data_IF_688065208336
#
_entry.id   IF_688065208336
#
_cell.length_a   1.000
_cell.length_b   1.000
_cell.length_c   1.000
_cell.angle_alpha   90.00
_cell.angle_beta   90.00
_cell.angle_gamma   90.00
#
_symmetry.space_group_name_H-M   'P 1'
#
loop_
_entity.id
_entity.type
_entity.pdbx_description
1 polymer ?
#
# COMPACT_ATOMS: atom_id res chain seq x y z
N UNK A 1 -8.65 11.37 -10.80
CA UNK A 1 -8.01 11.92 -9.91
C UNK A 1 -8.41 13.62 -9.88
N UNK A 2 -9.55 14.11 -9.44
CA UNK A 2 -10.02 15.62 -9.56
C UNK A 2 -10.27 16.50 -8.27
N UNK A 3 -10.22 15.99 -6.94
CA UNK A 3 -10.35 16.89 -5.83
C UNK A 3 -8.94 17.55 -5.73
N UNK A 4 -9.13 19.22 -5.75
CA UNK A 4 -7.83 19.82 -5.48
C UNK A 4 -6.59 19.37 -5.22
N UNK A 5 -6.86 18.92 -3.85
CA UNK A 5 -5.84 17.98 -2.53
C UNK A 5 -5.15 16.77 -3.31
N UNK A 6 -5.72 15.93 -3.99
CA UNK A 6 -5.09 15.11 -4.87
C UNK A 6 -4.79 15.40 -6.97
N UNK A 7 -5.28 16.19 -7.21
CA UNK A 7 -4.41 16.79 -8.32
C UNK A 7 -3.07 16.98 -8.75
N UNK A 8 -2.42 16.59 -9.61
CA UNK A 8 -1.22 16.42 -9.88
C UNK A 8 -0.97 18.60 -10.33
N UNK A 9 0.13 18.97 -9.91
CA UNK A 9 0.51 20.17 -10.48
C UNK A 9 1.30 19.85 -11.98
N UNK A 10 1.81 18.64 -12.63
CA UNK A 10 2.12 18.64 -13.92
C UNK A 10 0.96 18.08 -14.68
N UNK A 11 1.20 18.36 -16.23
CA UNK A 11 0.06 18.06 -17.04
C UNK A 11 0.16 16.46 -17.48
N UNK A 12 -1.29 15.76 -16.78
CA UNK A 12 -1.58 14.57 -16.80
C UNK A 12 -2.50 14.61 -18.12
N UNK A 13 -2.05 13.79 -19.41
CA UNK A 13 -3.28 13.31 -20.37
C UNK A 13 -3.58 11.78 -20.54
N UNK A 14 -4.52 11.37 -20.49
CA UNK A 14 -5.03 10.12 -20.80
C UNK A 14 -6.42 10.11 -21.28
N UNK A 15 -6.83 8.76 -21.72
CA UNK A 15 -8.01 8.48 -22.46
C UNK A 15 -8.85 8.14 -21.23
N UNK A 16 -8.88 8.34 -20.26
CA UNK A 16 -9.64 7.93 -19.20
C UNK A 16 -10.68 9.00 -19.55
N UNK A 17 -12.85 8.61 -19.75
CA UNK A 17 -13.72 9.40 -19.64
C UNK A 17 -14.54 8.91 -18.68
N UNK A 18 -15.41 9.74 -18.40
CA UNK A 18 -16.84 9.56 -17.50
C UNK A 18 -16.12 8.87 -16.14
N UNK A 19 -16.90 7.81 -15.26
CA UNK A 19 -17.43 8.15 -14.02
C UNK A 19 -17.96 9.40 -13.01
N UNK A 20 -18.32 8.71 -11.87
CA UNK A 20 -19.16 9.65 -10.98
C UNK A 20 -18.50 11.00 -10.68
N UNK A 21 -18.93 12.07 -10.60
CA UNK A 21 -18.50 13.49 -10.17
C UNK A 21 -17.57 13.63 -11.14
N UNK A 22 -17.54 13.82 -12.91
CA UNK A 22 -16.10 14.07 -13.37
C UNK A 22 -16.33 15.32 -13.50
N UNK A 23 -15.31 16.19 -13.19
CA UNK A 23 -14.93 17.55 -13.31
C UNK A 23 -14.62 18.14 -14.17
N UNK A 24 -13.33 16.80 -14.94
CA UNK A 24 -13.11 17.61 -16.19
C UNK A 24 -13.98 16.84 -17.45
N UNK A 25 -13.67 17.51 -18.52
CA UNK A 25 -14.11 17.71 -19.59
C UNK A 25 -13.19 17.67 -21.19
N UNK A 26 -12.33 16.48 -21.08
CA UNK A 26 -11.87 16.25 -22.24
C UNK A 26 -12.39 16.55 -23.64
N UNK A 27 -11.47 17.67 -24.50
CA UNK A 27 -12.00 18.06 -25.89
C UNK A 27 -11.39 17.24 -26.77
N UNK A 28 -10.82 15.97 -26.94
CA UNK A 28 -10.74 15.20 -27.74
C UNK A 28 -11.55 14.62 -28.51
N UNK A 29 -11.60 14.02 -29.76
CA UNK A 29 -12.08 12.94 -31.13
C UNK A 29 -12.00 11.70 -30.47
N UNK A 30 -10.48 11.56 -29.64
CA UNK A 30 -10.48 9.53 -29.42
C UNK A 30 -10.29 9.55 -27.63
N UNK A 31 -11.35 8.48 -27.58
CA UNK A 31 -10.70 8.18 -26.15
C UNK A 31 -10.33 6.39 -26.11
N UNK A 32 -9.37 6.41 -26.99
CA UNK A 32 -8.81 5.13 -27.16
C UNK A 32 -6.94 5.20 -27.67
N UNK A 33 -6.43 4.27 -27.83
CA UNK A 33 -5.54 4.46 -28.30
C UNK A 33 -4.56 2.98 -28.38
N UNK A 34 -4.46 2.23 -30.11
CA UNK A 34 -3.95 3.34 -31.05
C UNK A 34 -4.97 3.46 -31.77
N UNK A 35 -4.53 4.92 -32.08
CA UNK A 35 -5.30 5.75 -33.44
C UNK A 35 -4.95 6.02 -34.51
N UNK A 36 -5.87 6.52 -35.44
CA UNK A 36 -5.26 7.21 -36.66
C UNK A 36 -5.29 9.08 -36.71
N UNK A 37 -5.58 9.68 -35.63
CA UNK A 37 -5.49 10.54 -35.71
C UNK A 37 -4.19 11.30 -35.22
N UNK A 38 -4.04 12.79 -35.49
CA UNK A 38 -3.05 13.71 -35.29
C UNK A 38 -2.94 13.48 -33.86
N UNK A 39 -1.11 13.12 -33.58
CA UNK A 39 -0.83 13.16 -31.86
C UNK A 39 -0.85 14.74 -31.36
N UNK A 40 -1.62 14.87 -30.51
CA UNK A 40 -2.15 17.00 -29.82
C UNK A 40 -1.87 16.73 -28.12
N UNK A 41 -1.86 17.60 -27.42
CA UNK A 41 -2.80 17.29 -26.14
C UNK A 41 -3.73 17.04 -26.19
N UNK A 42 -4.47 16.66 -27.14
CA UNK A 42 -5.95 16.09 -26.84
C UNK A 42 -5.63 14.45 -27.11
N UNK A 43 -4.81 14.15 -28.04
CA UNK A 43 -4.69 12.78 -28.38
C UNK A 43 -2.83 12.54 -27.78
N UNK A 44 -2.70 12.13 -26.56
CA UNK A 44 -1.08 12.14 -26.48
C UNK A 44 -0.89 10.46 -26.66
N UNK A 45 0.51 10.22 -26.75
CA UNK A 45 1.30 9.22 -27.22
C UNK A 45 2.05 8.86 -26.11
N UNK A 46 2.50 7.29 -25.54
CA UNK A 46 2.96 6.97 -24.96
C UNK A 46 4.80 7.60 -25.18
N UNK A 47 5.39 8.33 -24.32
CA UNK A 47 7.03 8.57 -24.83
C UNK A 47 8.22 7.41 -24.52
N UNK A 48 8.19 6.60 -25.33
CA UNK A 48 9.17 5.63 -25.12
C UNK A 48 10.72 5.95 -24.34
N UNK A 49 11.18 7.45 -24.64
CA UNK A 49 12.69 7.97 -23.77
C UNK A 49 12.00 8.09 -22.49
N UNK A 50 11.74 8.77 -22.43
CA UNK A 50 10.80 9.03 -20.66
C UNK A 50 9.58 8.84 -19.60
N UNK A 51 9.86 7.89 -20.40
CA UNK A 51 7.70 7.34 -19.69
C UNK A 51 8.36 6.51 -18.72
N UNK A 52 7.22 6.20 -17.93
CA UNK A 52 7.48 4.99 -16.81
C UNK A 52 8.28 3.76 -17.36
N UNK A 53 9.08 2.92 -16.63
CA UNK A 53 9.23 1.76 -17.21
C UNK A 53 9.72 1.08 -16.14
N UNK A 54 9.21 -0.65 -16.21
CA UNK A 54 9.42 -1.40 -15.05
C UNK A 54 10.80 -1.79 -15.12
N UNK A 55 11.67 -2.08 -13.90
CA UNK A 55 13.14 -2.26 -14.18
C UNK A 55 12.58 -4.15 -14.21
N UNK A 56 13.58 -4.77 -15.46
CA UNK A 56 13.45 -6.32 -15.73
C UNK A 56 14.04 -7.18 -14.68
N UNK A 57 13.40 -7.53 -13.69
CA UNK A 57 14.06 -8.10 -12.98
C UNK A 57 13.72 -9.64 -12.91
N UNK A 58 14.50 -10.04 -13.11
CA UNK A 58 14.31 -11.93 -12.97
C UNK A 58 13.05 -12.26 -12.43
N UNK A 59 12.32 -13.28 -12.28
CA UNK A 59 11.72 -13.64 -11.88
C UNK A 59 11.47 -15.16 -11.73
N UNK A 60 11.51 -16.05 -11.12
CA UNK A 60 11.47 -17.22 -10.90
C UNK A 60 10.55 -17.94 -9.68
N UNK A 61 10.01 -18.56 -10.28
CA UNK A 61 8.79 -19.87 -9.72
C UNK A 61 7.65 -20.51 -9.89
N UNK A 62 6.70 -21.10 -8.89
CA UNK A 62 5.49 -21.27 -9.14
C UNK A 62 4.69 -20.54 -8.57
N UNK A 63 3.20 -20.35 -9.24
CA UNK A 63 2.31 -19.73 -8.66
C UNK A 63 1.87 -20.33 -7.78
N UNK A 64 2.03 -19.84 -6.19
CA UNK A 64 1.66 -20.40 -5.41
C UNK A 64 1.30 -19.48 -4.52
N UNK A 65 0.39 -20.09 -3.21
CA UNK A 65 -0.18 -19.27 -2.00
C UNK A 65 0.94 -19.49 -0.86
N UNK A 66 2.04 -19.46 -1.25
CA UNK A 66 2.88 -19.34 0.10
C UNK A 66 3.56 -18.10 0.41
N UNK A 67 4.48 -18.93 1.61
CA UNK A 67 5.19 -17.75 2.15
C UNK A 67 6.21 -17.50 2.49
N UNK A 68 7.38 -17.32 2.17
CA UNK A 68 9.00 -17.55 2.19
C UNK A 68 9.54 -17.65 3.30
N UNK A 69 9.99 -19.00 3.96
CA UNK A 69 10.45 -19.18 5.31
C UNK A 69 11.37 -17.81 5.79
N UNK A 70 11.71 -17.44 4.62
CA UNK A 70 12.88 -15.87 5.68
C UNK A 70 11.81 -15.06 5.97
N UNK A 71 10.08 -15.12 5.97
CA UNK A 71 9.48 -14.18 6.98
C UNK A 71 9.02 -14.88 8.12
N UNK A 72 9.73 -16.03 8.49
CA UNK A 72 9.27 -16.87 9.52
C UNK A 72 9.87 -16.06 11.12
N UNK A 73 10.80 -15.54 11.08
CA UNK A 73 11.22 -14.60 11.99
C UNK A 73 10.55 -13.69 12.79
N UNK A 74 10.11 -13.95 13.64
CA UNK A 74 8.82 -12.77 13.83
C UNK A 74 9.09 -12.19 15.69
N UNK A 75 10.69 -12.04 16.06
CA UNK A 75 11.02 -12.03 17.51
C UNK A 75 12.54 -11.43 17.42
N UNK A 76 12.90 -11.62 16.43
CA UNK A 76 14.45 -10.99 15.95
C UNK A 76 14.41 -9.12 16.09
N UNK A 77 13.73 -8.76 15.81
CA UNK A 77 13.54 -7.34 15.01
C UNK A 77 12.75 -6.84 16.79
N UNK A 78 11.54 -7.26 17.03
CA UNK A 78 10.78 -6.95 18.32
C UNK A 78 12.06 -6.84 19.40
N UNK A 79 12.80 -8.15 19.31
CA UNK A 79 13.95 -7.27 20.83
C UNK A 79 14.82 -6.72 20.25
N UNK A 80 15.41 -6.45 19.11
CA UNK A 80 16.07 -5.23 18.83
C UNK A 80 15.83 -4.29 19.08
N UNK A 81 14.44 -3.83 18.87
CA UNK A 81 13.36 -2.64 18.99
C UNK A 81 13.58 -2.15 20.87
N UNK A 82 13.15 -3.42 21.31
CA UNK A 82 13.00 -3.05 22.66
C UNK A 82 14.54 -2.96 23.34
N UNK A 83 15.77 -3.80 23.06
CA UNK A 83 17.03 -3.35 23.73
C UNK A 83 17.77 -1.74 23.01
N UNK A 84 17.27 -1.37 22.14
CA UNK A 84 17.53 0.02 21.93
C UNK A 84 17.02 1.34 22.28
N UNK A 85 15.86 1.09 23.35
CA UNK A 85 15.64 2.07 24.00
C UNK A 85 16.19 2.27 25.27
N UNK A 86 15.68 3.26 25.56
CA UNK A 86 16.33 4.24 26.98
C UNK A 86 15.47 3.30 28.30
N UNK A 87 15.55 3.39 29.55
CA UNK A 87 15.20 2.89 30.30
C UNK A 87 13.86 3.45 30.66
N UNK A 88 13.47 4.66 30.33
CA UNK A 88 12.55 4.91 30.67
C UNK A 88 11.59 5.18 29.87
N UNK A 89 11.93 4.72 28.34
CA UNK A 89 10.87 4.12 26.90
C UNK A 89 10.80 2.37 27.56
N UNK A 90 11.49 2.15 28.31
CA UNK A 90 11.15 0.52 28.22
C UNK A 90 10.11 0.34 29.32
N UNK A 91 10.31 1.46 30.28
CA UNK A 91 9.05 1.65 31.21
C UNK A 91 7.51 2.03 30.38
N UNK A 92 7.74 2.91 29.54
CA UNK A 92 6.20 3.33 29.22
C UNK A 92 5.83 2.25 28.27
N UNK A 93 6.31 1.42 27.63
CA UNK A 93 5.92 0.33 26.82
C UNK A 93 5.45 -0.96 27.75
N UNK A 94 6.22 -0.97 28.91
CA UNK A 94 5.65 -1.84 29.70
C UNK A 94 4.38 -1.70 30.18
N UNK A 95 4.03 -0.41 30.75
CA UNK A 95 2.93 0.37 31.38
C UNK A 95 1.73 0.30 30.55
N UNK A 96 2.00 0.83 29.24
CA UNK A 96 1.14 0.41 28.01
C UNK A 96 0.67 -1.03 27.90
N UNK A 97 1.41 -1.99 28.12
CA UNK A 97 1.11 -2.81 27.65
C UNK A 97 0.22 -3.51 28.70
N UNK A 98 0.90 -3.55 30.01
CA UNK A 98 -0.24 -3.94 31.31
C UNK A 98 -0.95 -2.90 31.87
N UNK A 99 -1.64 -1.62 31.69
CA UNK A 99 -2.56 -0.90 32.36
C UNK A 99 -3.28 -0.53 31.15
N UNK A 100 -3.11 -0.47 29.62
CA UNK A 100 -4.04 -0.13 28.84
C UNK A 100 -4.30 -0.94 28.25
N UNK A 101 -3.89 -2.05 27.16
CA UNK A 101 -4.07 -2.70 26.59
C UNK A 101 -4.93 -4.54 27.34
N UNK A 102 -3.81 -4.70 28.20
CA UNK A 102 -4.08 -5.87 28.72
C UNK A 102 -5.29 -6.39 29.66
N UNK A 103 -5.62 -5.07 30.81
CA UNK A 103 -6.74 -4.76 31.04
C UNK A 103 -8.25 -4.57 30.56
N UNK A 104 -8.29 -4.33 29.88
CA UNK A 104 -9.68 -3.68 28.56
C UNK A 104 -9.63 -5.21 27.65
N UNK A 105 -8.66 -5.76 27.30
CA UNK A 105 -8.90 -7.54 27.12
C UNK A 105 -8.94 -8.33 28.29
N UNK A 106 -10.21 -8.16 29.16
CA UNK A 106 -10.08 -8.92 30.26
C UNK A 106 -10.46 -10.49 30.12
N UNK A 107 -9.95 -11.27 31.23
CA UNK A 107 -9.67 -12.74 31.25
C UNK A 107 -10.50 -13.66 30.37
N UNK A 108 -10.63 -14.03 29.40
CA UNK A 108 -11.41 -14.99 28.74
C UNK A 108 -10.77 -16.25 28.59
N UNK A 109 -10.44 -17.22 30.08
CA UNK A 109 -10.03 -17.87 30.40
C UNK A 109 -10.28 -18.92 31.25
N UNK A 110 -11.59 -19.30 31.53
CA UNK A 110 -12.09 -20.18 32.34
C UNK A 110 -11.25 -22.03 32.28
N UNK A 111 -10.84 -22.20 33.09
CA UNK A 111 -10.10 -23.90 32.94
C UNK A 111 -11.30 -24.93 33.14
N UNK A 112 -11.79 -25.00 32.17
CA UNK A 112 -12.84 -26.15 32.26
C UNK A 112 -12.09 -27.30 33.41
N UNK A 113 -12.46 -27.56 34.88
CA UNK A 113 -11.90 -28.49 35.63
C UNK A 113 -13.00 -30.11 35.61
N UNK A 114 -12.32 -30.58 34.61
CA UNK A 114 -12.96 -31.89 35.19
C UNK A 114 -12.00 -33.53 35.43
N UNK A 115 -12.42 -33.57 37.00
CA UNK A 115 -11.99 -34.39 37.70
C UNK A 115 -13.29 -35.67 36.87
N UNK A 116 -12.12 -36.80 36.80
CA UNK A 116 -12.95 -38.44 36.74
C UNK A 116 -12.04 -39.29 36.02
#
# INVERSE_FOLDING_TARGET
>A
MQLPINAPKCPMRHFQQGGHMAIQKPKGRANYEPNSWDADENNPRACPETGFQSHAEPMEGSKTRYRSETFADHYSQARQFYISQTGKEQKHMRDAFNAFTLIETGPSYQPEGGAL
#
